data_IF_882704853930
#
_entry.id   IF_882704853930
#
_cell.length_a   1.000
_cell.length_b   1.000
_cell.length_c   1.000
_cell.angle_alpha   90.00
_cell.angle_beta   90.00
_cell.angle_gamma   90.00
#
_symmetry.space_group_name_H-M   'P 1'
#
loop_
_entity.id
_entity.type
_entity.pdbx_description
1 polymer ?
#
# COMPACT_ATOMS: atom_id res chain seq x y z
N UNK A 1 -6.12 15.52 14.15
CA UNK A 1 -6.36 14.04 13.05
C UNK A 1 -5.70 13.22 13.75
N UNK A 2 -6.12 11.69 13.11
CA UNK A 2 -5.85 10.67 13.20
C UNK A 2 -4.85 9.84 12.38
N UNK A 3 -3.55 9.44 13.12
CA UNK A 3 -2.87 8.92 12.07
C UNK A 3 -2.46 7.45 12.45
N UNK A 4 -2.47 6.26 11.31
CA UNK A 4 -1.49 6.56 10.12
C UNK A 4 -3.00 7.01 9.20
N UNK A 5 -2.31 7.96 7.73
CA UNK A 5 -3.69 8.41 6.47
C UNK A 5 -3.72 6.92 6.02
N UNK A 6 -5.25 6.85 5.62
CA UNK A 6 -5.77 5.58 4.67
C UNK A 6 -5.36 5.77 3.19
N UNK A 7 -5.33 5.58 2.65
CA UNK A 7 -5.11 5.72 1.11
C UNK A 7 -6.89 5.71 0.41
N UNK A 8 -7.12 6.62 -0.22
CA UNK A 8 -8.18 7.04 -0.66
C UNK A 8 -8.36 7.26 -2.13
N UNK A 9 -9.52 6.81 -2.93
CA UNK A 9 -9.56 6.90 -4.26
C UNK A 9 -10.25 8.75 -4.29
N UNK A 10 -9.78 9.61 -5.42
CA UNK A 10 -10.55 10.71 -4.85
C UNK A 10 -11.82 10.90 -6.08
N UNK A 11 -12.93 11.55 -6.05
CA UNK A 11 -14.43 11.27 -6.33
C UNK A 11 -14.39 12.06 -7.51
N UNK A 12 -13.27 12.49 -8.39
CA UNK A 12 -13.17 13.39 -9.47
C UNK A 12 -11.84 12.93 -10.11
N UNK A 13 -11.91 13.11 -11.58
CA UNK A 13 -10.38 12.85 -12.64
C UNK A 13 -9.34 13.34 -12.40
N UNK A 14 -9.11 14.15 -11.61
CA UNK A 14 -7.89 14.87 -11.31
C UNK A 14 -6.85 13.93 -10.78
N UNK A 15 -5.44 13.92 -11.13
CA UNK A 15 -4.77 13.10 -10.88
C UNK A 15 -4.67 13.03 -8.89
N UNK A 16 -4.29 12.08 -8.38
CA UNK A 16 -3.69 11.57 -6.96
C UNK A 16 -2.47 12.20 -6.34
N UNK A 17 -1.87 11.89 -5.66
CA UNK A 17 -0.67 11.91 -4.88
C UNK A 17 0.12 10.87 -5.36
N UNK A 18 1.24 11.28 -6.22
CA UNK A 18 2.22 10.51 -7.22
C UNK A 18 2.37 9.11 -6.26
N UNK A 19 2.82 8.09 -6.65
CA UNK A 19 3.66 6.90 -6.14
C UNK A 19 4.82 6.15 -6.98
N UNK A 20 5.59 6.16 -6.11
CA UNK A 20 6.95 4.42 -6.11
C UNK A 20 6.85 3.40 -5.73
N UNK A 21 6.96 2.58 -7.10
CA UNK A 21 7.00 1.29 -7.04
C UNK A 21 8.30 0.40 -6.92
N UNK A 22 8.71 -0.38 -5.64
CA UNK A 22 9.51 -0.74 -5.64
C UNK A 22 9.83 -2.04 -5.03
N UNK A 23 10.47 -3.19 -5.94
CA UNK A 23 10.37 -4.80 -5.27
C UNK A 23 11.06 -4.75 -3.98
N UNK A 24 10.33 -5.97 -3.17
CA UNK A 24 11.01 -6.31 -2.29
C UNK A 24 12.26 -6.59 -1.66
N UNK A 25 12.78 -7.03 -3.38
CA UNK A 25 14.35 -6.80 -3.12
C UNK A 25 14.80 -5.90 -4.06
N UNK A 26 15.71 -4.85 -2.90
CA UNK A 26 15.78 -3.66 -4.03
C UNK A 26 16.93 -3.82 -4.99
N UNK A 27 18.17 -4.91 -5.07
CA UNK A 27 18.86 -5.23 -5.94
C UNK A 27 18.25 -5.79 -7.47
N UNK A 28 16.73 -5.88 -7.54
CA UNK A 28 15.97 -5.77 -9.39
C UNK A 28 15.66 -4.33 -9.33
N UNK A 29 16.15 -3.47 -10.15
CA UNK A 29 15.81 -2.77 -11.02
C UNK A 29 14.77 -2.61 -11.81
N UNK A 30 14.09 -3.30 -12.18
CA UNK A 30 12.72 -3.92 -12.58
C UNK A 30 11.21 -4.31 -11.99
N UNK A 31 10.10 -3.20 -12.26
CA UNK A 31 8.89 -4.17 -11.75
C UNK A 31 9.05 -4.62 -12.26
N UNK A 32 8.14 -6.44 -11.78
CA UNK A 32 7.54 -6.81 -12.76
C UNK A 32 6.16 -7.36 -12.41
N UNK A 33 5.66 -7.82 -13.18
CA UNK A 33 4.00 -8.26 -12.89
C UNK A 33 4.31 -9.58 -12.03
N UNK A 34 3.14 -9.63 -11.25
CA UNK A 34 3.33 -10.93 -9.93
C UNK A 34 4.60 -10.85 -9.00
N UNK A 35 5.70 -9.69 -9.01
CA UNK A 35 6.13 -9.54 -7.55
C UNK A 35 5.47 -8.67 -6.61
N UNK A 36 5.64 -9.14 -5.56
CA UNK A 36 5.48 -8.38 -4.72
C UNK A 36 6.49 -7.18 -4.34
N UNK A 37 5.38 -5.89 -4.21
CA UNK A 37 6.19 -4.92 -4.06
C UNK A 37 5.55 -3.62 -2.78
N UNK A 38 6.34 -3.04 -2.57
CA UNK A 38 6.38 -1.93 -1.91
C UNK A 38 5.80 -0.94 -2.41
N UNK A 39 4.46 0.10 -2.04
CA UNK A 39 4.12 1.27 -2.48
C UNK A 39 4.53 2.78 -1.32
N UNK A 40 4.56 3.45 -1.86
CA UNK A 40 5.13 4.78 -1.90
C UNK A 40 4.22 6.27 -1.73
N UNK A 41 3.90 6.58 -1.39
CA UNK A 41 3.48 8.39 -1.58
C UNK A 41 4.84 8.77 -1.76
N UNK A 42 4.92 9.62 -2.59
CA UNK A 42 6.52 10.97 -3.39
C UNK A 42 6.00 12.06 -2.21
N UNK A 43 5.26 12.31 -1.85
CA UNK A 43 5.05 13.49 -1.28
C UNK A 43 5.27 13.46 -0.03
N UNK A 44 6.67 13.50 0.40
CA UNK A 44 6.77 13.91 1.89
C UNK A 44 6.64 15.27 2.71
N UNK A 45 6.17 16.10 1.53
CA UNK A 45 6.32 17.62 2.03
C UNK A 45 5.05 18.19 2.09
N UNK A 46 3.43 17.55 1.83
CA UNK A 46 2.61 18.25 2.32
C UNK A 46 2.27 18.49 4.00
N UNK A 47 1.54 19.52 4.17
CA UNK A 47 1.29 19.80 5.39
C UNK A 47 0.76 18.96 6.39
N UNK A 48 -0.09 18.21 5.82
CA UNK A 48 -0.95 16.77 6.12
C UNK A 48 0.56 15.97 6.67
N UNK A 49 1.28 15.61 5.81
CA UNK A 49 2.68 14.96 6.55
C UNK A 49 3.33 15.42 7.87
N UNK A 50 3.90 16.69 7.87
CA UNK A 50 4.13 17.41 8.87
C UNK A 50 3.39 17.14 10.05
N UNK A 51 2.22 16.76 9.95
CA UNK A 51 1.04 16.54 11.13
C UNK A 51 1.49 14.78 11.43
N UNK A 52 1.39 13.99 10.82
CA UNK A 52 1.77 12.62 10.05
C UNK A 52 2.93 12.11 10.43
N UNK A 53 3.75 11.50 11.87
CA UNK A 53 5.12 11.18 11.47
C UNK A 53 4.68 9.53 11.34
N UNK A 54 3.74 9.42 10.96
CA UNK A 54 4.19 7.71 10.30
C UNK A 54 4.44 7.67 8.94
N UNK A 55 5.00 6.30 8.13
CA UNK A 55 5.74 6.51 6.83
C UNK A 55 4.52 6.77 5.31
N UNK A 56 4.67 7.05 4.63
CA UNK A 56 3.60 7.18 3.39
C UNK A 56 3.60 5.77 3.13
N UNK A 57 4.57 4.45 3.48
CA UNK A 57 4.45 3.09 2.92
C UNK A 57 3.16 2.58 2.91
N UNK A 58 2.57 2.08 1.86
CA UNK A 58 1.35 1.21 2.28
C UNK A 58 1.31 0.13 2.96
N UNK A 59 0.35 -0.04 3.64
CA UNK A 59 0.21 -1.22 4.21
C UNK A 59 -1.09 -1.58 4.27
N UNK A 60 -1.70 -3.39 4.82
CA UNK A 60 -2.66 -3.63 4.83
C UNK A 60 -3.51 -3.35 6.15
N UNK A 61 -4.18 -3.41 6.48
CA UNK A 61 -5.30 -3.01 8.14
C UNK A 61 -6.03 -3.28 7.92
N UNK A 62 -6.81 -3.70 9.28
CA UNK A 62 -8.03 -4.33 9.39
C UNK A 62 -8.89 -3.95 10.48
N UNK A 63 -10.45 -3.65 9.92
CA UNK A 63 -11.39 -3.41 10.96
C UNK A 63 -11.03 -4.66 12.22
N UNK A 64 -11.71 -4.29 13.28
CA UNK A 64 -11.68 -5.26 13.98
C UNK A 64 -10.84 -6.25 14.62
N UNK A 65 -9.39 -5.85 15.00
CA UNK A 65 -8.22 -6.84 15.33
C UNK A 65 -8.61 -7.62 16.01
N UNK A 66 -9.42 -7.83 16.97
CA UNK A 66 -9.51 -8.67 17.99
C UNK A 66 -10.87 -9.68 17.77
N UNK A 67 -11.69 -10.03 16.23
CA UNK A 67 -12.57 -10.37 15.71
C UNK A 67 -12.01 -10.90 14.55
N UNK A 68 -11.47 -12.15 14.58
CA UNK A 68 -10.93 -12.85 13.16
C UNK A 68 -11.80 -13.15 12.15
N UNK A 69 -13.19 -13.03 12.43
CA UNK A 69 -14.27 -13.43 11.66
C UNK A 69 -14.69 -12.16 10.84
N UNK A 70 -15.13 -10.94 11.13
CA UNK A 70 -15.62 -10.39 10.99
C UNK A 70 -14.21 -8.83 10.43
N UNK A 71 -12.92 -9.64 9.95
CA UNK A 71 -11.92 -8.96 9.37
C UNK A 71 -12.52 -8.16 8.02
N UNK A 72 -12.79 -6.60 8.13
CA UNK A 72 -12.60 -6.45 6.74
C UNK A 72 -11.46 -5.24 6.47
N UNK A 73 -10.76 -5.70 5.61
CA UNK A 73 -9.43 -5.54 5.25
C UNK A 73 -9.39 -3.90 4.53
N UNK A 74 -8.43 -2.75 4.91
CA UNK A 74 -8.09 -1.73 3.98
C UNK A 74 -6.49 -1.03 3.99
N UNK A 75 -6.28 -0.16 2.92
CA UNK A 75 -5.22 0.17 2.58
C UNK A 75 -4.34 1.54 3.71
N UNK A 76 -3.89 1.09 4.35
CA UNK A 76 -3.72 2.57 5.21
C UNK A 76 -2.01 3.06 5.14
N UNK A 77 -1.52 3.94 5.71
CA UNK A 77 0.13 4.37 5.47
C UNK A 77 0.97 3.50 6.57
N UNK A 78 2.31 4.41 7.16
CA UNK A 78 2.49 3.53 8.15
C UNK A 78 3.39 2.35 8.56
N UNK A 79 3.31 1.81 6.68
CA UNK A 79 3.97 0.51 6.23
C UNK A 79 5.65 1.07 6.55
N UNK A 80 6.42 -0.42 6.19
CA UNK A 80 7.83 -0.45 6.81
C UNK A 80 8.46 -1.34 5.60
N UNK A 81 9.44 -0.75 4.72
CA UNK A 81 10.03 -1.57 3.49
C UNK A 81 10.69 -2.72 3.82
N UNK A 82 10.35 -3.85 3.41
CA UNK A 82 11.29 -5.06 3.47
C UNK A 82 10.41 -6.04 4.19
N UNK A 83 9.33 -5.82 4.75
CA UNK A 83 8.72 -6.44 6.11
C UNK A 83 7.35 -7.55 5.56
N UNK A 84 7.81 -8.55 4.28
CA UNK A 84 6.98 -9.26 3.44
C UNK A 84 6.07 -9.93 4.48
N UNK A 85 4.75 -9.86 5.13
CA UNK A 85 3.86 -10.50 5.71
C UNK A 85 2.57 -10.55 5.23
N UNK A 86 1.54 -10.99 5.64
CA UNK A 86 0.39 -10.94 5.82
C UNK A 86 -0.20 -9.68 5.57
N UNK A 87 0.32 -8.69 6.40
CA UNK A 87 -0.46 -7.24 6.23
C UNK A 87 0.18 -6.10 5.33
N UNK A 88 1.49 -6.61 4.61
CA UNK A 88 2.20 -5.62 3.77
C UNK A 88 2.54 -5.98 2.31
N UNK A 89 2.54 -7.32 1.98
CA UNK A 89 2.75 -7.46 0.49
C UNK A 89 1.76 -7.25 -0.61
N UNK A 90 1.99 -7.05 -1.22
CA UNK A 90 1.25 -6.33 -2.52
C UNK A 90 1.53 -6.76 -3.80
N UNK A 91 0.69 -7.51 -4.54
CA UNK A 91 1.06 -8.11 -5.77
C UNK A 91 0.46 -7.45 -7.29
N UNK A 92 0.85 -7.13 -8.18
CA UNK A 92 0.84 -6.31 -9.19
C UNK A 92 0.26 -7.26 -10.30
N UNK A 93 -1.25 -7.06 -10.93
CA UNK A 93 -1.14 -8.03 -11.69
C UNK A 93 -2.07 -7.38 -12.91
N UNK A 94 -1.32 -7.87 -14.14
CA UNK A 94 -2.24 -7.62 -15.17
C UNK A 94 -3.24 -8.07 -15.72
N UNK A 95 -4.68 -7.53 -15.63
CA UNK A 95 -5.86 -7.94 -16.64
C UNK A 95 -5.68 -7.53 -18.01
N UNK A 96 -6.41 -8.57 -18.81
CA UNK A 96 -6.06 -8.35 -19.91
C UNK A 96 -6.18 -6.62 -21.11
N UNK A 97 -6.79 -5.96 -20.64
CA UNK A 97 -7.02 -5.02 -20.60
C UNK A 97 -6.56 -3.61 -19.81
N UNK A 98 -5.93 -3.72 -18.37
CA UNK A 98 -5.93 -3.27 -17.35
C UNK A 98 -5.24 -3.69 -16.57
N UNK A 99 -4.11 -2.75 -15.49
CA UNK A 99 -3.56 -3.08 -14.48
C UNK A 99 -4.05 -2.80 -13.29
N UNK A 100 -4.07 -3.87 -12.47
CA UNK A 100 -4.71 -4.38 -11.22
C UNK A 100 -3.99 -4.68 -9.68
N UNK A 101 -4.34 -4.27 -8.71
CA UNK A 101 -3.70 -4.40 -7.43
C UNK A 101 -4.63 -5.79 -7.00
N UNK A 102 -3.47 -6.81 -6.89
CA UNK A 102 -3.99 -7.60 -6.00
C UNK A 102 -3.64 -7.86 -4.68
N UNK A 103 -4.95 -8.07 -3.35
CA UNK A 103 -4.18 -8.75 -2.40
C UNK A 103 -3.59 -9.80 -2.33
N UNK A 104 -2.10 -9.95 -2.21
CA UNK A 104 -1.40 -11.15 -1.78
C UNK A 104 -2.42 -12.12 -0.77
N UNK A 105 -2.75 -12.60 -0.37
CA UNK A 105 -3.37 -13.38 0.72
C UNK A 105 -1.94 -14.29 0.29
N UNK A 106 -0.94 -13.84 1.19
CA UNK A 106 -0.30 -15.15 1.78
C UNK A 106 -1.13 -16.75 1.95
N UNK A 107 -1.21 -17.70 1.62
CA UNK A 107 -1.40 -18.82 1.97
C UNK A 107 -0.05 -19.48 2.46
N UNK A 108 -0.36 -19.02 3.84
CA UNK A 108 0.47 -20.16 4.91
C UNK A 108 -0.40 -20.78 5.53
#
# INVERSE_FOLDING_TARGET
MTCPLDVVQRGDDYPGIPVVFFPLNLKKSVVCVFTDLNIMFTDTFTDLYMLCPDSTIWKLDHYHPYDPLNREYFITTGGVVGNPGRETARKLVQDSENWRWLQALALS
#
